data_IF_308231267617
#
_entry.id   IF_308231267617
#
_cell.length_a   1.000
_cell.length_b   1.000
_cell.length_c   1.000
_cell.angle_alpha   90.00
_cell.angle_beta   90.00
_cell.angle_gamma   90.00
#
_symmetry.space_group_name_H-M   'P 1'
#
loop_
_entity.id
_entity.type
_entity.pdbx_description
1 polymer ?
#
# COMPACT_ATOMS: atom_id res chain seq x y z
N UNK A 1 -11.04 -24.24 28.81
CA UNK A 1 -11.16 -24.42 27.58
C UNK A 1 -11.92 -23.16 26.52
N UNK A 2 -11.92 -22.58 25.63
CA UNK A 2 -12.57 -21.29 24.99
C UNK A 2 -13.98 -22.16 24.29
N UNK A 3 -15.02 -21.67 24.63
CA UNK A 3 -16.46 -22.00 24.52
C UNK A 3 -15.48 -21.91 22.51
N UNK A 4 -15.96 -23.19 22.07
CA UNK A 4 -16.02 -23.30 20.31
C UNK A 4 -16.74 -22.32 19.81
N UNK A 5 -17.91 -22.00 20.48
CA UNK A 5 -18.80 -21.21 19.77
C UNK A 5 -18.32 -19.93 19.24
N UNK A 6 -17.33 -19.51 20.04
CA UNK A 6 -16.58 -18.02 19.59
C UNK A 6 -15.48 -18.15 18.64
N UNK A 7 -15.78 -19.15 17.55
CA UNK A 7 -14.50 -19.23 16.51
C UNK A 7 -14.28 -18.01 15.87
N UNK A 8 -13.21 -17.45 16.01
CA UNK A 8 -13.05 -15.86 15.43
C UNK A 8 -12.45 -16.35 14.04
N UNK A 9 -13.42 -16.39 13.21
CA UNK A 9 -13.26 -16.35 11.66
C UNK A 9 -12.68 -15.27 11.26
N UNK A 10 -10.94 -15.26 11.09
CA UNK A 10 -10.30 -14.77 10.68
C UNK A 10 -10.31 -14.56 8.93
N UNK A 11 -9.64 -13.48 8.97
CA UNK A 11 -10.04 -12.78 7.14
C UNK A 11 -8.18 -12.70 7.01
N UNK A 12 -7.61 -13.48 6.10
CA UNK A 12 -6.17 -13.83 5.60
C UNK A 12 -6.00 -12.75 4.76
N UNK A 13 -4.38 -12.16 4.54
CA UNK A 13 -4.10 -12.04 3.70
C UNK A 13 -3.17 -13.50 2.87
N UNK A 14 -3.77 -13.89 1.69
CA UNK A 14 -3.23 -14.78 0.92
C UNK A 14 -1.75 -14.80 0.16
N UNK A 15 -0.69 -15.28 0.99
CA UNK A 15 0.27 -14.85 0.59
C UNK A 15 0.24 -15.62 -1.05
N UNK A 16 0.70 -14.89 -2.35
CA UNK A 16 1.92 -15.36 -3.27
C UNK A 16 2.77 -16.47 -3.35
N UNK A 17 2.02 -17.51 -4.41
CA UNK A 17 3.22 -17.98 -4.01
C UNK A 17 4.97 -17.59 -4.22
N UNK A 18 5.72 -18.87 -3.97
CA UNK A 18 7.21 -17.78 -3.98
C UNK A 18 8.01 -18.26 -5.36
N UNK A 19 7.01 -19.01 -6.31
CA UNK A 19 7.78 -18.54 -7.92
C UNK A 19 6.94 -17.72 -8.13
N UNK A 20 5.61 -17.24 -7.96
CA UNK A 20 5.54 -16.20 -8.71
C UNK A 20 5.92 -14.75 -7.91
N UNK A 21 6.60 -14.28 -7.14
CA UNK A 21 6.86 -13.59 -6.18
C UNK A 21 7.81 -12.24 -7.17
N UNK A 22 8.79 -13.03 -8.31
CA UNK A 22 9.45 -12.37 -9.09
C UNK A 22 8.52 -11.80 -9.98
N UNK A 23 7.75 -12.64 -10.52
CA UNK A 23 6.13 -11.73 -11.62
C UNK A 23 5.35 -10.52 -10.53
N UNK A 24 5.22 -10.99 -9.42
CA UNK A 24 4.20 -9.91 -8.72
C UNK A 24 4.75 -8.54 -8.38
N UNK A 25 5.97 -9.17 -8.15
CA UNK A 25 6.73 -7.53 -8.16
C UNK A 25 6.76 -6.62 -9.37
N UNK A 26 6.94 -7.28 -11.00
CA UNK A 26 7.52 -7.13 -11.84
C UNK A 26 5.97 -6.14 -12.08
N UNK A 27 4.91 -7.06 -12.28
CA UNK A 27 3.33 -6.88 -12.18
C UNK A 27 3.20 -5.42 -11.15
N UNK A 28 3.54 -5.32 -10.37
CA UNK A 28 3.28 -4.03 -9.22
C UNK A 28 3.82 -2.91 -9.83
N UNK A 29 5.20 -3.29 -10.74
CA UNK A 29 5.84 -1.85 -10.96
C UNK A 29 5.05 -1.74 -12.29
N UNK A 30 4.99 -2.55 -13.03
CA UNK A 30 4.57 -2.23 -13.98
C UNK A 30 3.13 -1.32 -14.06
N UNK A 31 1.55 -1.91 -13.27
CA UNK A 31 0.96 -1.34 -12.95
C UNK A 31 1.09 -0.04 -12.35
N UNK A 32 2.09 0.35 -10.98
CA UNK A 32 2.45 1.47 -10.52
C UNK A 32 3.85 1.62 -10.32
N UNK A 33 4.90 2.38 -11.30
CA UNK A 33 6.62 2.58 -11.07
C UNK A 33 6.58 2.92 -9.71
N UNK A 34 5.57 3.38 -8.53
CA UNK A 34 6.05 4.37 -7.35
C UNK A 34 6.22 2.85 -6.14
N UNK A 35 5.78 1.43 -7.04
CA UNK A 35 6.37 0.17 -6.08
C UNK A 35 7.33 -0.32 -6.09
N UNK A 36 8.54 0.20 -7.28
CA UNK A 36 9.61 0.01 -7.24
C UNK A 36 10.84 0.07 -5.78
N UNK A 37 11.40 -0.37 -5.38
CA UNK A 37 11.24 -0.42 -3.64
C UNK A 37 12.67 0.71 -3.96
N UNK A 38 12.50 1.84 -3.60
CA UNK A 38 13.35 3.05 -3.31
C UNK A 38 14.80 2.45 -2.91
N UNK A 39 15.82 3.10 -3.65
CA UNK A 39 16.84 2.81 -3.35
C UNK A 39 17.86 3.51 -1.78
N UNK A 40 16.70 2.87 -0.85
CA UNK A 40 17.25 3.31 0.44
C UNK A 40 17.97 2.17 1.14
N UNK A 41 19.43 2.28 0.43
CA UNK A 41 20.28 1.61 1.44
C UNK A 41 21.14 2.83 0.89
N UNK A 42 21.87 3.23 2.25
CA UNK A 42 23.02 4.26 2.28
C UNK A 42 23.78 3.98 1.83
N UNK A 43 25.32 4.72 1.59
CA UNK A 43 26.40 4.43 0.55
C UNK A 43 26.78 3.12 0.48
N UNK A 44 26.91 2.07 1.23
CA UNK A 44 27.41 0.71 1.21
C UNK A 44 27.14 -0.20 0.50
N UNK A 45 25.71 -0.04 -0.89
CA UNK A 45 25.21 -1.21 -1.36
C UNK A 45 25.43 -0.38 -2.81
N UNK A 46 26.62 -1.00 -3.67
CA UNK A 46 27.34 -1.13 -4.41
C UNK A 46 25.60 -1.90 -5.74
N UNK A 47 25.68 -0.78 -6.93
CA UNK A 47 24.60 -1.35 -8.30
C UNK A 47 25.16 -2.83 -8.24
N UNK A 48 23.97 -3.66 -7.99
CA UNK A 48 24.13 -5.55 -8.34
C UNK A 48 24.02 -6.18 -7.13
N UNK A 49 24.13 -5.58 -5.92
CA UNK A 49 24.00 -6.26 -4.87
C UNK A 49 22.68 -6.97 -4.00
N UNK A 50 21.61 -6.52 -4.44
CA UNK A 50 20.27 -6.91 -4.07
C UNK A 50 19.78 -8.18 -5.26
N UNK A 51 19.45 -9.10 -4.99
CA UNK A 51 18.93 -10.10 -5.53
C UNK A 51 17.42 -10.17 -6.15
N UNK A 52 17.25 -10.34 -7.08
CA UNK A 52 15.92 -10.43 -7.90
C UNK A 52 14.86 -10.30 -6.53
N UNK A 53 14.97 -11.94 -5.79
CA UNK A 53 14.22 -12.19 -4.96
C UNK A 53 13.92 -11.26 -3.65
N UNK A 54 14.94 -10.47 -3.12
CA UNK A 54 15.51 -9.05 -2.44
C UNK A 54 14.64 -7.84 -2.51
N UNK A 55 14.71 -7.36 -4.14
CA UNK A 55 14.04 -6.84 -4.19
C UNK A 55 12.36 -6.66 -4.16
N UNK A 56 12.32 -8.24 -4.85
CA UNK A 56 10.61 -8.72 -4.79
C UNK A 56 10.08 -8.20 -3.47
N UNK A 57 10.90 -8.82 -2.50
CA UNK A 57 10.15 -8.72 -0.36
C UNK A 57 9.70 -7.21 -0.31
N UNK A 58 10.60 -6.23 -1.57
CA UNK A 58 10.83 -4.70 -1.14
C UNK A 58 9.82 -4.26 -1.74
N UNK A 59 9.26 -4.67 -2.71
CA UNK A 59 8.37 -4.12 -4.09
C UNK A 59 6.82 -3.50 -3.07
N UNK A 60 6.28 -2.46 -3.48
CA UNK A 60 5.25 -1.67 -3.11
C UNK A 60 4.05 -3.05 -3.39
N UNK A 61 3.05 -2.57 -3.26
CA UNK A 61 1.49 -3.45 -3.85
C UNK A 61 0.40 -2.82 -4.40
N UNK A 62 1.10 -1.27 -4.55
CA UNK A 62 -0.18 -0.36 -4.84
C UNK A 62 -0.73 -0.22 -5.94
N UNK A 63 -1.94 -0.09 -6.62
CA UNK A 63 -2.25 0.26 -7.52
C UNK A 63 -2.52 1.95 -8.34
N UNK A 64 -2.39 2.34 -9.49
CA UNK A 64 -2.04 3.48 -9.57
C UNK A 64 -3.61 4.38 -9.09
N UNK A 65 -2.89 5.51 -8.66
CA UNK A 65 -4.00 6.04 -8.44
C UNK A 65 -4.92 6.67 -9.84
N UNK A 66 -6.36 6.52 -9.39
CA UNK A 66 -7.44 7.10 -10.60
C UNK A 66 -7.76 5.91 -11.59
N UNK A 67 -6.89 4.44 -11.18
CA UNK A 67 -7.08 3.20 -11.76
C UNK A 67 -8.50 2.60 -11.51
N UNK A 68 -9.31 2.48 -12.81
CA UNK A 68 -10.37 1.88 -12.32
C UNK A 68 -10.00 -0.05 -12.15
N UNK A 69 -10.58 -0.57 -11.25
CA UNK A 69 -10.29 -1.94 -11.20
C UNK A 69 -11.54 -2.42 -11.38
N UNK A 70 -11.02 -3.40 -11.98
CA UNK A 70 -13.00 -4.45 -12.82
C UNK A 70 -12.87 -5.29 -11.40
N UNK A 71 -14.22 -5.80 -11.21
CA UNK A 71 -14.63 -6.30 -10.32
C UNK A 71 -15.50 -7.44 -11.06
N UNK A 72 -14.89 -9.19 -10.58
CA UNK A 72 -15.91 -9.86 -10.89
C UNK A 72 -16.16 -11.06 -10.08
N UNK A 73 -17.88 -11.63 -9.59
CA UNK A 73 -18.06 -12.69 -8.73
C UNK A 73 -17.94 -13.67 -9.97
N UNK A 74 -17.22 -14.69 -9.20
CA UNK A 74 -17.22 -16.23 -9.64
C UNK A 74 -18.06 -17.25 -9.21
N UNK A 75 -19.45 -17.34 -9.84
CA UNK A 75 -20.29 -18.14 -8.68
C UNK A 75 -20.54 -17.06 -7.59
N UNK A 76 -21.48 -17.88 -6.56
CA UNK A 76 -22.23 -17.05 -5.36
C UNK A 76 -23.85 -17.01 -5.65
N UNK A 77 -24.09 -16.53 -4.39
CA UNK A 77 -25.85 -16.20 -4.09
C UNK A 77 -25.71 -14.68 -4.82
N UNK A 78 -27.37 -14.80 -5.70
CA UNK A 78 -27.27 -13.08 -6.08
C UNK A 78 -26.94 -11.98 -4.93
N UNK A 79 -27.82 -12.50 -4.12
CA UNK A 79 -28.25 -11.57 -2.94
C UNK A 79 -27.07 -11.12 -2.01
N UNK A 80 -25.97 -12.16 -2.07
CA UNK A 80 -24.39 -11.92 -1.46
C UNK A 80 -24.03 -10.92 -2.05
N UNK A 81 -24.01 -11.07 -3.58
CA UNK A 81 -22.86 -10.63 -4.40
C UNK A 81 -23.47 -8.97 -4.41
N UNK A 82 -24.93 -8.27 -4.19
CA UNK A 82 -25.61 -7.53 -4.20
C UNK A 82 -25.64 -6.39 -2.93
N UNK A 83 -25.34 -7.40 -2.07
CA UNK A 83 -24.75 -6.88 -1.08
C UNK A 83 -23.54 -6.32 -0.65
N UNK A 84 -22.16 -6.85 -1.29
CA UNK A 84 -20.76 -6.65 -0.97
C UNK A 84 -20.62 -5.20 -1.62
N UNK A 85 -21.19 -5.21 -3.09
CA UNK A 85 -21.44 -3.91 -3.92
C UNK A 85 -21.15 -2.95 -3.04
N UNK A 86 -22.27 -2.28 -2.22
CA UNK A 86 -22.46 -1.01 -1.36
C UNK A 86 -21.32 -0.79 -0.45
N UNK A 87 -20.79 -1.87 0.09
CA UNK A 87 -19.48 -1.99 1.23
C UNK A 87 -18.39 -1.84 0.54
N UNK A 88 -17.95 -2.61 -0.60
CA UNK A 88 -16.71 -2.53 -1.32
C UNK A 88 -16.50 -1.45 -1.84
N UNK A 89 -17.78 -0.55 -2.03
CA UNK A 89 -17.69 1.22 -3.08
C UNK A 89 -17.33 1.98 -2.18
N UNK A 90 -17.62 1.81 -0.62
CA UNK A 90 -17.10 2.46 0.26
C UNK A 90 -15.17 3.45 0.38
N UNK A 91 -14.32 2.62 -0.06
CA UNK A 91 -13.18 2.63 -0.44
C UNK A 91 -12.83 4.13 -1.45
N UNK A 92 -14.30 4.03 -2.51
CA UNK A 92 -14.06 5.32 -3.36
C UNK A 92 -14.62 6.42 -3.13
N UNK A 93 -14.68 6.53 -1.58
CA UNK A 93 -15.12 7.50 -1.05
C UNK A 93 -14.14 8.36 -0.31
N UNK A 94 -12.90 7.47 -0.26
CA UNK A 94 -11.55 8.16 0.41
C UNK A 94 -10.23 7.57 -0.58
N UNK A 95 -10.25 6.74 -1.44
CA UNK A 95 -9.30 6.39 -2.52
C UNK A 95 -9.77 6.93 -3.92
N UNK A 96 -8.75 7.03 -4.43
CA UNK A 96 -9.25 7.92 -5.94
C UNK A 96 -8.51 6.70 -6.57
N UNK A 97 -9.88 5.61 -6.68
CA UNK A 97 -9.84 4.51 -7.49
C UNK A 97 -11.30 4.37 -7.94
N UNK A 98 -11.69 3.59 -8.76
CA UNK A 98 -13.01 3.29 -9.27
C UNK A 98 -13.00 1.31 -8.92
N UNK A 99 -13.85 0.97 -9.04
CA UNK A 99 -14.48 -0.77 -8.41
C UNK A 99 -15.36 -0.69 -9.71
N UNK A 100 -15.39 -1.13 -11.33
CA UNK A 100 -15.99 -1.42 -12.10
C UNK A 100 -16.59 -2.84 -11.56
N UNK A 101 -17.71 -3.64 -11.41
CA UNK A 101 -17.82 -4.49 -11.32
C UNK A 101 -18.97 -5.28 -12.43
N UNK A 102 -18.06 -5.90 -13.08
CA UNK A 102 -18.16 -6.68 -14.77
C UNK A 102 -18.53 -7.81 -14.44
N UNK A 103 -19.48 -8.47 -15.37
CA UNK A 103 -19.98 -9.62 -15.85
C UNK A 103 -18.82 -10.40 -15.40
N UNK A 104 -19.10 -12.01 -15.19
CA UNK A 104 -18.54 -13.13 -14.78
C UNK A 104 -17.75 -13.43 -16.08
N UNK A 105 -18.04 -13.55 -17.43
CA UNK A 105 -16.95 -13.98 -18.51
C UNK A 105 -16.21 -12.42 -18.94
N UNK A 106 -15.93 -11.80 -18.02
CA UNK A 106 -15.33 -10.56 -18.61
C UNK A 106 -13.84 -10.47 -17.72
N UNK A 107 -12.76 -10.10 -18.13
CA UNK A 107 -11.45 -9.88 -18.03
C UNK A 107 -11.54 -9.16 -16.64
N UNK A 108 -11.17 -9.36 -15.19
CA UNK A 108 -11.39 -8.61 -14.11
C UNK A 108 -9.78 -8.74 -13.22
N UNK A 109 -9.17 -7.88 -12.78
CA UNK A 109 -8.19 -8.14 -11.60
C UNK A 109 -8.78 -8.35 -10.48
N UNK A 110 -9.93 -8.08 -9.81
CA UNK A 110 -10.50 -8.70 -8.52
C UNK A 110 -11.34 -9.73 -8.81
N UNK A 111 -11.24 -11.01 -8.30
CA UNK A 111 -12.36 -12.20 -8.49
C UNK A 111 -12.64 -12.31 -7.78
N UNK A 112 -13.50 -12.57 -7.70
CA UNK A 112 -14.42 -13.02 -5.62
C UNK A 112 -15.10 -14.48 -5.93
N UNK A 113 -14.47 -15.21 -4.92
CA UNK A 113 -14.98 -16.69 -4.67
C UNK A 113 -15.77 -16.62 -3.48
N UNK A 114 -16.83 -17.67 -3.45
CA UNK A 114 -17.25 -17.87 -2.19
C UNK A 114 -17.42 -19.60 -1.54
N UNK A 115 -15.89 -19.90 -1.50
CA UNK A 115 -15.48 -21.36 -1.54
C UNK A 115 -15.16 -21.28 0.03
N UNK A 116 -15.54 -22.32 0.99
CA UNK A 116 -15.41 -22.61 2.25
C UNK A 116 -14.05 -22.43 2.85
N UNK A 117 -12.72 -21.77 2.30
CA UNK A 117 -11.77 -21.85 2.92
C UNK A 117 -11.33 -20.52 3.57
N UNK A 118 -12.55 -20.18 4.51
CA UNK A 118 -12.58 -19.28 5.04
C UNK A 118 -12.29 -17.83 3.99
N UNK A 119 -12.55 -16.02 4.51
CA UNK A 119 -12.38 -15.18 3.79
C UNK A 119 -10.72 -14.43 3.48
N UNK A 120 -10.77 -13.93 2.50
CA UNK A 120 -9.23 -13.58 1.96
C UNK A 120 -8.90 -12.81 0.96
N UNK A 121 -8.22 -11.93 1.13
CA UNK A 121 -7.72 -11.31 -0.25
C UNK A 121 -6.28 -11.41 -0.94
N UNK A 122 -5.38 -11.83 -1.95
CA UNK A 122 -4.25 -10.74 -2.27
C UNK A 122 -3.77 -9.80 -1.93
N UNK A 123 -2.73 -9.09 -1.62
CA UNK A 123 -2.29 -7.76 -1.48
C UNK A 123 -2.22 -6.86 -2.51
N UNK A 124 -3.42 -6.14 -2.69
CA UNK A 124 -3.03 -5.04 -4.40
C UNK A 124 -2.88 -5.80 -5.57
N UNK A 125 -1.61 -5.16 -6.11
CA UNK A 125 -1.10 -5.27 -7.26
C UNK A 125 -1.06 -6.91 -7.73
N UNK A 126 -0.73 -7.94 -6.22
CA UNK A 126 -0.30 -9.32 -6.58
C UNK A 126 -1.51 -9.98 -7.30
N UNK A 127 -2.43 -9.71 -7.11
CA UNK A 127 -3.51 -10.40 -7.67
C UNK A 127 -3.71 -10.69 -9.89
N UNK A 128 -2.32 -9.75 -9.70
CA UNK A 128 -2.26 -9.75 -11.64
C UNK A 128 -1.49 -10.98 -12.10
N UNK A 129 -0.91 -11.33 -11.19
CA UNK A 129 -0.17 -12.91 -11.10
C UNK A 129 -0.96 -14.58 -11.77
N UNK A 130 -2.17 -13.78 -11.45
CA UNK A 130 -2.64 -15.20 -11.25
C UNK A 130 -3.78 -15.36 -12.52
N UNK A 131 -3.79 -16.97 -12.76
CA UNK A 131 -4.84 -17.10 -14.28
C UNK A 131 -6.43 -16.80 -14.25
N UNK A 132 -7.24 -15.99 -15.18
CA UNK A 132 -8.53 -15.77 -14.88
C UNK A 132 -9.68 -16.53 -14.11
N UNK A 133 -9.56 -17.77 -14.16
CA UNK A 133 -9.69 -19.03 -13.49
C UNK A 133 -9.73 -18.70 -12.10
N UNK A 134 -8.77 -18.05 -11.54
CA UNK A 134 -8.39 -18.06 -10.03
C UNK A 134 -9.07 -17.29 -9.44
N UNK A 135 -9.37 -16.84 -8.40
CA UNK A 135 -9.88 -15.92 -7.58
C UNK A 135 -8.79 -15.40 -6.79
N UNK A 136 -9.29 -13.71 -6.67
CA UNK A 136 -7.96 -13.23 -6.14
C UNK A 136 -8.53 -12.49 -4.87
N UNK A 137 -9.85 -12.93 -4.41
CA UNK A 137 -10.56 -12.93 -3.26
C UNK A 137 -11.69 -14.12 -3.28
N UNK A 138 -11.86 -14.03 -1.56
CA UNK A 138 -12.63 -14.90 -1.68
C UNK A 138 -13.36 -14.85 -0.08
N UNK A 139 -14.85 -14.99 -0.02
CA UNK A 139 -15.51 -14.78 0.79
C UNK A 139 -16.17 -15.99 1.52
N UNK A 140 -15.85 -16.52 2.94
CA UNK A 140 -15.96 -18.08 3.35
C UNK A 140 -17.48 -18.07 3.85
N UNK A 141 -18.19 -17.12 4.79
CA UNK A 141 -18.78 -17.55 5.82
C UNK A 141 -19.90 -16.29 5.44
N UNK A 142 -19.59 -15.23 4.30
CA UNK A 142 -21.46 -14.71 3.93
C UNK A 142 -22.35 -14.85 3.30
N UNK A 143 -23.61 -15.00 3.87
CA UNK A 143 -24.63 -15.89 3.69
C UNK A 143 -25.66 -14.88 3.43
N UNK A 144 -27.07 -14.98 2.85
CA UNK A 144 -28.36 -14.09 1.79
C UNK A 144 -28.78 -13.41 3.75
N UNK A 145 -28.24 -14.16 4.82
CA UNK A 145 -29.54 -13.75 6.07
C UNK A 145 -28.22 -12.94 7.20
N UNK A 146 -26.85 -12.92 6.31
CA UNK A 146 -25.73 -12.30 7.48
C UNK A 146 -26.29 -10.60 8.01
N UNK A 147 -25.75 -10.16 8.94
CA UNK A 147 -26.14 -8.82 9.47
C UNK A 147 -25.19 -7.75 8.32
N UNK A 148 -26.33 -6.73 8.68
CA UNK A 148 -25.78 -5.66 7.26
C UNK A 148 -24.16 -5.44 7.92
N UNK A 149 -23.63 -5.44 10.12
CA UNK A 149 -22.26 -4.97 10.59
C UNK A 149 -21.35 -6.30 9.90
N UNK A 150 -21.80 -7.67 9.73
CA UNK A 150 -21.21 -8.74 9.21
C UNK A 150 -20.70 -8.63 8.15
N UNK A 151 -21.59 -7.60 6.77
CA UNK A 151 -21.13 -7.31 5.44
C UNK A 151 -19.88 -6.85 5.41
N UNK A 152 -20.44 -5.52 6.08
CA UNK A 152 -19.37 -3.94 6.54
C UNK A 152 -17.83 -4.48 6.63
N UNK A 153 -18.17 -5.40 7.99
CA UNK A 153 -17.07 -5.43 8.64
C UNK A 153 -16.02 -6.94 7.59
N UNK A 154 -16.48 -7.35 7.12
CA UNK A 154 -15.82 -8.26 6.03
C UNK A 154 -15.29 -7.87 4.80
N UNK A 155 -16.34 -7.34 3.77
CA UNK A 155 -16.14 -6.59 3.16
C UNK A 155 -15.09 -5.24 2.80
N UNK A 156 -15.19 -4.63 3.45
CA UNK A 156 -14.47 -3.52 3.50
C UNK A 156 -13.13 -3.96 3.93
N UNK A 157 -12.64 -4.93 5.16
CA UNK A 157 -11.36 -5.93 5.57
C UNK A 157 -10.90 -6.27 3.80
N UNK A 158 -11.51 -7.22 3.51
CA UNK A 158 -11.22 -8.17 2.27
C UNK A 158 -10.21 -7.03 0.68
N UNK A 159 -11.48 -5.71 0.90
CA UNK A 159 -11.01 -4.86 0.03
C UNK A 159 -9.98 -3.60 0.54
N UNK A 160 -9.82 -3.81 1.69
CA UNK A 160 -8.88 -3.19 2.32
C UNK A 160 -7.26 -3.71 2.05
N UNK A 161 -7.42 -5.35 1.67
CA UNK A 161 -6.23 -5.71 1.49
C UNK A 161 -6.10 -5.41 -0.16
N UNK A 162 -7.07 -5.86 -1.08
CA UNK A 162 -7.63 -5.47 -2.36
C UNK A 162 -6.94 -4.23 -2.72
N UNK A 163 -6.72 -3.61 -2.05
CA UNK A 163 -6.44 -1.87 -1.95
C UNK A 163 -4.72 -1.65 -1.20
N UNK A 164 -4.19 -2.93 -1.11
CA UNK A 164 -2.84 -3.04 -0.53
C UNK A 164 -2.54 -1.95 1.15
N UNK A 165 -3.99 -2.36 2.04
CA UNK A 165 -3.90 -2.06 2.80
C UNK A 165 -3.13 -3.46 3.75
N UNK A 166 -2.47 -3.44 4.89
CA UNK A 166 -1.95 -4.41 5.61
C UNK A 166 -2.62 -4.46 7.10
N UNK A 167 -2.76 -5.60 7.67
CA UNK A 167 -3.35 -5.74 8.81
C UNK A 167 -2.59 -4.28 10.48
N UNK A 168 -3.67 -3.88 11.10
CA UNK A 168 -3.16 -3.08 11.61
C UNK A 168 -2.68 -3.80 13.25
N UNK A 169 -3.24 -5.02 13.70
CA UNK A 169 -2.40 -5.84 14.53
C UNK A 169 -0.74 -5.70 14.47
N UNK A 170 -0.06 -6.00 13.41
CA UNK A 170 0.90 -6.03 13.12
C UNK A 170 1.56 -4.62 13.19
N UNK A 171 1.08 -3.73 13.69
CA UNK A 171 1.96 -2.20 13.77
C UNK A 171 3.12 -2.08 14.98
N UNK A 172 4.09 -2.27 14.86
CA UNK A 172 5.07 -2.14 15.92
C UNK A 172 4.96 -1.64 17.58
N UNK A 173 4.05 -0.73 17.72
CA UNK A 173 3.33 -0.65 18.67
C UNK A 173 2.43 -0.93 19.57
N UNK A 174 1.64 -1.93 18.46
CA UNK A 174 0.51 -2.22 18.75
C UNK A 174 0.68 -3.22 20.37
N UNK A 175 1.82 -3.69 21.09
CA UNK A 175 2.03 -4.24 22.06
C UNK A 175 1.04 -5.17 22.64
N UNK A 176 0.90 -6.17 22.21
CA UNK A 176 -0.30 -7.20 22.11
C UNK A 176 0.31 -8.32 22.84
N UNK A 177 -0.16 -8.37 24.15
CA UNK A 177 0.51 -9.26 25.22
C UNK A 177 -0.04 -10.32 25.03
N UNK A 178 0.48 -10.96 24.00
CA UNK A 178 0.05 -12.57 23.62
C UNK A 178 0.65 -14.08 24.13
N UNK A 179 -0.62 -14.34 24.62
CA UNK A 179 -0.22 -15.75 25.40
C UNK A 179 0.05 -16.99 24.22
N UNK A 180 1.70 -16.84 23.76
CA UNK A 180 1.68 -17.45 22.72
C UNK A 180 1.20 -19.27 22.59
N UNK A 181 1.65 -20.37 23.55
CA UNK A 181 1.07 -21.10 23.80
C UNK A 181 -0.51 -21.72 23.16
N UNK A 182 -1.12 -20.22 24.06
CA UNK A 182 -2.88 -20.47 23.86
C UNK A 182 -2.93 -19.63 22.19
N UNK A 183 -2.46 -18.99 22.03
CA UNK A 183 -2.35 -18.47 20.37
C UNK A 183 -1.45 -20.16 19.66
N UNK A 184 -0.82 -20.82 19.55
CA UNK A 184 -0.53 -21.46 18.67
C UNK A 184 -1.59 -22.82 18.81
N UNK A 185 -2.17 -23.39 19.66
CA UNK A 185 -3.06 -24.45 20.11
C UNK A 185 -4.38 -23.69 19.93
N UNK A 186 -4.48 -22.48 19.76
CA UNK A 186 -6.39 -21.66 19.58
C UNK A 186 -6.62 -22.13 17.73
N UNK A 187 -5.03 -21.41 17.34
CA UNK A 187 -5.36 -21.54 15.39
C UNK A 187 -5.34 -22.87 15.10
N UNK A 188 -4.40 -23.34 15.81
CA UNK A 188 -4.49 -25.38 15.36
C UNK A 188 -5.51 -25.93 15.33
N UNK A 189 -6.21 -25.55 16.64
CA UNK A 189 -7.49 -26.38 16.99
C UNK A 189 -8.85 -26.04 15.69
N UNK A 190 -8.58 -24.48 15.76
CA UNK A 190 -10.15 -23.82 14.77
C UNK A 190 -9.60 -23.44 13.23
N UNK A 191 -8.48 -23.40 12.83
CA UNK A 191 -8.42 -23.35 12.04
C UNK A 191 -7.40 -24.38 11.15
N UNK A 192 -7.08 -25.25 11.79
CA UNK A 192 -5.65 -26.27 11.29
C UNK A 192 -4.44 -25.69 11.08
N UNK A 193 -4.54 -24.25 11.55
CA UNK A 193 -2.71 -23.83 10.98
C UNK A 193 -1.55 -24.46 12.15
N UNK A 194 -0.57 -24.30 10.72
CA UNK A 194 0.77 -24.85 11.37
C UNK A 194 1.40 -23.22 12.13
N UNK A 195 2.42 -23.65 13.38
CA UNK A 195 3.11 -22.67 13.64
C UNK A 195 3.32 -21.29 13.01
N UNK A 196 3.65 -21.85 11.61
CA UNK A 196 4.49 -20.79 10.25
C UNK A 196 3.22 -19.66 10.13
N UNK A 197 1.88 -20.49 9.97
CA UNK A 197 1.27 -19.85 9.48
C UNK A 197 0.65 -18.86 10.60
N UNK A 198 0.13 -19.24 11.52
CA UNK A 198 0.38 -18.16 12.88
C UNK A 198 1.50 -17.07 12.70
N UNK A 199 2.71 -17.41 13.07
CA UNK A 199 3.49 -16.23 12.59
C UNK A 199 3.49 -15.35 11.84
N UNK A 200 3.23 -15.90 10.75
CA UNK A 200 2.67 -14.90 9.46
C UNK A 200 1.76 -14.38 9.57
N UNK A 201 0.47 -14.67 10.13
CA UNK A 201 -1.14 -14.60 9.62
C UNK A 201 -1.39 -13.56 11.19
N UNK A 202 -0.64 -13.98 12.48
CA UNK A 202 -1.39 -13.44 13.82
C UNK A 202 0.14 -12.93 14.44
N UNK A 203 1.26 -13.28 14.59
CA UNK A 203 1.97 -12.85 15.66
C UNK A 203 3.23 -12.11 14.41
N UNK A 204 3.03 -11.71 13.46
CA UNK A 204 3.86 -10.87 12.36
C UNK A 204 3.78 -9.57 12.61
N UNK A 205 4.95 -8.76 12.85
CA UNK A 205 4.98 -7.24 13.19
C UNK A 205 5.68 -6.99 11.90
N UNK A 206 5.34 -6.15 11.69
CA UNK A 206 5.94 -5.46 10.31
C UNK A 206 6.62 -4.26 11.19
N UNK A 207 7.91 -3.69 10.13
CA UNK A 207 8.86 -2.84 10.83
C UNK A 207 7.96 -1.61 11.05
N UNK A 208 8.69 -0.17 11.34
CA UNK A 208 7.86 0.96 11.32
C UNK A 208 7.90 1.22 9.35
N UNK A 209 8.55 1.48 8.83
CA UNK A 209 9.07 1.31 7.56
C UNK A 209 8.07 0.31 6.67
N UNK A 210 7.18 -0.63 7.04
CA UNK A 210 6.56 -1.55 6.46
C UNK A 210 5.09 -1.46 7.37
N UNK A 211 4.95 -0.23 7.97
CA UNK A 211 3.72 -0.07 8.15
C UNK A 211 3.25 1.17 7.30
N UNK A 212 2.20 0.85 7.13
CA UNK A 212 1.60 2.25 6.25
C UNK A 212 0.52 3.28 7.65
N UNK A 213 1.17 3.18 8.52
CA UNK A 213 0.57 4.27 9.63
C UNK A 213 1.54 4.50 10.84
N UNK A 214 2.16 5.52 10.98
CA UNK A 214 2.91 6.01 11.96
C UNK A 214 2.39 5.90 13.51
N UNK A 215 1.11 5.57 13.80
CA UNK A 215 0.60 5.24 14.86
C UNK A 215 -0.29 4.02 15.09
N UNK A 216 -0.55 3.13 15.73
CA UNK A 216 -1.41 1.85 16.02
C UNK A 216 -2.47 2.57 15.94
N UNK A 217 -3.52 2.52 15.30
CA UNK A 217 -4.90 2.35 15.69
C UNK A 217 -5.78 1.38 15.87
N UNK A 218 -6.04 1.02 17.07
CA UNK A 218 -7.17 0.03 17.36
C UNK A 218 -8.05 -0.14 17.01
N UNK A 219 -8.86 0.95 16.30
CA UNK A 219 -10.06 1.16 15.26
C UNK A 219 -10.14 0.81 14.04
N UNK A 220 -9.32 0.33 13.54
CA UNK A 220 -8.95 0.24 12.10
C UNK A 220 -9.78 -1.49 11.76
N UNK A 221 -10.63 -0.85 10.53
CA UNK A 221 -10.86 -1.69 9.52
C UNK A 221 -10.10 -3.00 9.57
N UNK A 222 -8.63 -2.78 9.46
CA UNK A 222 -7.23 -3.85 9.57
C UNK A 222 -7.13 -4.50 10.55
N UNK A 223 -7.66 -4.19 11.69
CA UNK A 223 -7.29 -4.77 12.85
C UNK A 223 -8.02 -6.41 12.99
N UNK A 224 -7.40 -7.16 13.44
CA UNK A 224 -7.46 -8.38 14.43
C UNK A 224 -8.28 -8.44 15.22
N UNK A 225 -9.51 -9.00 15.83
CA UNK A 225 -9.94 -9.33 16.77
C UNK A 225 -8.79 -9.57 17.82
N UNK A 226 -8.65 -9.22 18.88
CA UNK A 226 -7.65 -9.69 19.75
C UNK A 226 -8.57 -10.14 20.84
N UNK A 227 -8.61 -11.76 21.24
CA UNK A 227 -9.76 -12.26 22.32
C UNK A 227 -8.72 -12.04 23.74
N UNK A 228 -8.96 -11.55 24.66
CA UNK A 228 -8.42 -11.80 26.16
C UNK A 228 -8.03 -12.88 26.61
N UNK A 229 -9.16 -14.60 26.21
CA UNK A 229 -8.48 -15.52 26.32
C UNK A 229 -7.09 -15.85 25.13
N UNK A 230 -5.92 -15.53 24.95
CA UNK A 230 -5.56 -15.72 23.97
C UNK A 230 -4.34 -14.53 24.38
N UNK A 231 -4.72 -13.61 25.24
CA UNK A 231 -3.82 -12.45 25.92
C UNK A 231 -3.51 -13.50 27.63
N UNK A 232 -2.16 -12.40 27.99
CA UNK A 232 -1.98 -12.04 29.23
C UNK A 232 -2.26 -11.24 29.80
N UNK A 233 -2.71 -10.85 30.79
CA UNK A 233 -3.83 -9.80 31.46
C UNK A 233 -4.98 -9.73 31.05
N UNK A 234 -5.53 -8.45 30.97
CA UNK A 234 -7.09 -8.11 30.39
C UNK A 234 -6.69 -7.39 29.46
N UNK A 235 -6.51 -7.86 28.17
CA UNK A 235 -6.59 -7.27 27.02
C UNK A 235 -7.59 -7.65 25.42
N UNK A 236 -7.80 -7.10 25.24
CA UNK A 236 -9.19 -7.71 24.39
C UNK A 236 -9.01 -6.28 23.30
N UNK A 237 -8.98 -7.01 22.30
CA UNK A 237 -9.36 -5.48 20.51
C UNK A 237 -10.36 -6.24 20.13
N UNK A 238 -12.16 -5.86 19.92
CA UNK A 238 -13.00 -6.17 20.40
C UNK A 238 -13.10 -5.93 18.28
N UNK A 239 -14.65 -6.51 17.67
CA UNK A 239 -14.47 -6.11 16.20
C UNK A 239 -14.77 -5.03 15.88
N UNK A 240 -14.03 -4.56 14.88
CA UNK A 240 -14.10 -3.36 13.73
C UNK A 240 -15.06 -3.48 13.08
N UNK A 241 -16.08 -2.73 12.85
CA UNK A 241 -17.10 -2.71 11.48
C UNK A 241 -17.09 -1.90 10.82
N UNK A 242 -16.58 -0.61 10.76
CA UNK A 242 -16.37 0.77 10.23
C UNK A 242 -15.07 0.73 10.00
N UNK A 243 -14.72 1.53 8.67
CA UNK A 243 -13.37 2.76 8.34
C UNK A 243 -13.22 3.00 9.95
N UNK A 244 -12.03 3.43 9.77
CA UNK A 244 -11.90 4.13 11.63
C UNK A 244 -11.44 5.41 10.41
N UNK A 245 -11.37 6.83 11.54
CA UNK A 245 -10.34 8.52 10.95
C UNK A 245 -9.57 7.47 10.32
N UNK A 246 -8.70 7.42 10.66
CA UNK A 246 -7.26 6.87 9.98
C UNK A 246 -6.77 6.01 8.62
N UNK A 247 -8.13 4.67 8.67
CA UNK A 247 -8.03 4.18 7.33
C UNK A 247 -8.96 4.93 5.86
N UNK A 248 -9.38 6.01 6.62
CA UNK A 248 -9.83 6.79 5.81
C UNK A 248 -8.49 7.71 5.18
N UNK A 249 -7.96 8.35 6.12
CA UNK A 249 -7.00 9.40 5.93
C UNK A 249 -5.27 8.47 5.55
N UNK A 250 -5.06 7.05 5.47
CA UNK A 250 -4.34 6.72 5.35
C UNK A 250 -4.42 5.94 3.42
N UNK A 251 -5.88 5.80 3.47
CA UNK A 251 -6.17 5.37 2.11
C UNK A 251 -6.30 6.39 1.24
N UNK A 252 -6.83 7.90 1.73
CA UNK A 252 -6.49 8.69 0.78
C UNK A 252 -5.40 9.46 0.52
N UNK A 253 -4.13 8.90 1.43
CA UNK A 253 -2.38 8.56 1.38
C UNK A 253 -1.97 8.20 0.07
N UNK A 254 -2.56 6.79 -0.04
CA UNK A 254 -1.89 5.60 -0.89
C UNK A 254 -2.47 6.48 -2.23
N UNK A 255 -3.64 7.07 -2.49
CA UNK A 255 -4.90 6.58 -3.66
C UNK A 255 -4.88 8.29 -3.41
N UNK A 256 -4.42 9.67 -3.72
CA UNK A 256 -4.68 10.99 -3.49
C UNK A 256 -5.76 11.31 -4.86
N UNK A 257 -6.78 11.92 -4.34
CA UNK A 257 -7.61 12.60 -4.86
C UNK A 257 -7.54 13.69 -6.60
N UNK A 258 -6.49 14.62 -6.47
CA UNK A 258 -5.79 14.72 -7.50
C UNK A 258 -4.70 14.77 -7.81
N UNK A 259 -4.46 14.15 -9.50
CA UNK A 259 -3.13 14.34 -9.64
C UNK A 259 -2.05 14.89 -9.37
N UNK A 260 -0.66 14.39 -8.90
CA UNK A 260 0.53 15.16 -8.95
C UNK A 260 0.20 16.66 -9.79
N UNK A 261 0.94 18.03 -9.28
CA UNK A 261 0.42 18.73 -10.54
C UNK A 261 1.80 19.00 -11.68
N UNK A 262 1.67 18.31 -12.70
CA UNK A 262 2.52 18.37 -13.54
C UNK A 262 3.22 19.29 -14.40
N UNK A 263 4.29 19.99 -13.75
CA UNK A 263 4.88 21.62 -14.27
C UNK A 263 5.99 21.53 -14.80
N UNK A 264 5.94 22.32 -15.33
CA UNK A 264 7.28 22.12 -16.50
C UNK A 264 8.07 23.00 -15.61
N UNK A 265 9.58 22.59 -15.32
CA UNK A 265 10.33 23.25 -14.81
C UNK A 265 11.34 23.86 -15.42
N UNK A 266 11.13 25.46 -16.04
CA UNK A 266 12.22 26.26 -16.61
C UNK A 266 13.48 26.69 -15.90
N UNK A 267 14.99 26.45 -16.17
CA UNK A 267 15.97 26.72 -15.58
C UNK A 267 16.33 28.44 -15.23
N UNK A 268 16.67 28.30 -14.08
CA UNK A 268 16.58 29.70 -13.58
C UNK A 268 15.28 30.43 -12.81
N UNK A 269 14.11 30.07 -13.36
CA UNK A 269 13.00 30.22 -12.49
C UNK A 269 12.29 29.56 -11.53
N UNK A 270 12.66 29.88 -10.11
CA UNK A 270 12.03 28.87 -9.27
C UNK A 270 10.52 29.19 -9.49
N UNK A 271 9.82 28.05 -8.88
CA UNK A 271 8.57 27.76 -8.66
C UNK A 271 8.18 27.66 -7.51
N UNK A 272 7.29 28.12 -6.72
CA UNK A 272 6.66 27.93 -5.51
C UNK A 272 5.04 27.19 -5.48
N UNK A 273 5.33 25.70 -4.77
CA UNK A 273 4.00 25.03 -4.53
C UNK A 273 4.03 24.45 -3.05
N UNK A 274 3.17 23.51 -3.30
CA UNK A 274 2.96 22.79 -1.36
C UNK A 274 1.96 21.82 -1.84
N UNK A 275 2.68 21.01 -0.62
CA UNK A 275 1.89 19.74 -0.44
C UNK A 275 0.93 19.80 0.24
N UNK A 276 0.18 20.15 -0.47
CA UNK A 276 -1.40 20.30 0.15
C UNK A 276 -2.22 19.05 1.10
N UNK A 277 -1.73 17.79 0.41
CA UNK A 277 -2.38 16.81 1.37
C UNK A 277 -1.72 15.74 1.75
N UNK A 278 -1.84 15.23 2.48
CA UNK A 278 -0.88 14.06 3.31
C UNK A 278 0.05 12.92 2.45
N UNK A 279 1.01 12.75 2.24
CA UNK A 279 1.71 11.96 1.32
C UNK A 279 1.78 12.17 0.03
N UNK A 280 0.99 13.49 -0.80
CA UNK A 280 1.05 14.18 -2.11
C UNK A 280 2.53 14.00 -2.42
N UNK A 281 2.55 14.17 -3.56
CA UNK A 281 4.09 14.05 -4.11
C UNK A 281 3.79 15.39 -5.76
N UNK A 282 4.53 15.94 -5.70
CA UNK A 282 4.42 17.13 -6.71
C UNK A 282 5.30 16.64 -7.65
N UNK A 283 4.76 16.09 -8.98
CA UNK A 283 5.62 16.81 -10.37
C UNK A 283 6.37 17.24 -10.83
N UNK A 284 7.56 17.76 -11.47
CA UNK A 284 7.96 18.87 -12.12
C UNK A 284 8.74 18.29 -13.62
N UNK A 285 8.84 18.83 -14.46
CA UNK A 285 9.57 17.86 -15.82
C UNK A 285 10.65 18.92 -16.04
N UNK A 286 11.91 18.56 -16.75
CA UNK A 286 12.18 19.65 -17.14
C UNK A 286 13.24 18.46 -18.64
N UNK A 287 14.10 19.11 -19.59
CA UNK A 287 14.39 19.13 -20.80
C UNK A 287 15.91 18.90 -21.01
N UNK A 288 16.65 18.54 -21.07
CA UNK A 288 18.23 18.76 -21.52
C UNK A 288 18.75 18.35 -23.13
N UNK A 289 18.71 19.04 -23.59
CA UNK A 289 19.66 19.02 -24.75
C UNK A 289 20.41 18.73 -25.44
N UNK A 290 21.50 18.64 -24.03
CA UNK A 290 22.67 18.10 -24.24
C UNK A 290 23.10 17.77 -22.92
N UNK A 291 24.29 17.26 -22.96
CA UNK A 291 24.78 16.57 -21.51
C UNK A 291 25.39 17.98 -20.90
N UNK A 292 24.55 17.96 -19.67
CA UNK A 292 24.47 19.28 -18.57
C UNK A 292 25.14 18.99 -17.03
N UNK A 293 25.39 20.18 -16.56
CA UNK A 293 25.48 20.26 -14.86
C UNK A 293 25.09 20.58 -14.42
N UNK A 294 23.79 19.98 -13.49
CA UNK A 294 22.22 20.48 -12.91
C UNK A 294 22.81 21.31 -12.03
N UNK A 295 21.76 21.86 -11.19
CA UNK A 295 21.26 21.93 -9.52
C UNK A 295 20.02 22.27 -9.36
N UNK A 296 19.41 21.36 -9.01
CA UNK A 296 18.10 21.46 -8.15
C UNK A 296 18.26 21.58 -6.45
N UNK A 297 17.16 23.10 -6.31
CA UNK A 297 17.22 22.81 -4.88
C UNK A 297 16.19 23.27 -4.41
N UNK A 298 15.83 22.91 -3.95
CA UNK A 298 15.05 23.33 -2.77
C UNK A 298 14.40 24.51 -1.54
N UNK A 299 14.07 25.35 -1.21
CA UNK A 299 14.00 26.08 0.02
C UNK A 299 12.46 26.15 0.37
N UNK A 300 12.12 27.09 1.77
CA UNK A 300 11.08 27.14 2.62
C UNK A 300 11.52 26.33 4.11
N UNK A 301 10.11 26.56 4.83
CA UNK A 301 9.75 25.75 6.15
C UNK A 301 9.30 24.08 6.20
N UNK A 302 9.35 23.67 4.94
CA UNK A 302 8.82 22.53 4.96
C UNK A 302 9.97 21.56 4.53
N UNK A 303 10.03 20.35 5.03
CA UNK A 303 11.09 19.15 5.21
C UNK A 303 10.36 18.61 3.92
N UNK A 304 11.43 19.00 2.91
CA UNK A 304 10.87 17.47 1.28
C UNK A 304 12.14 16.86 1.03
N UNK A 305 11.38 15.49 0.70
CA UNK A 305 12.13 14.60 -0.21
C UNK A 305 12.65 14.80 -1.45
N UNK A 306 13.34 15.27 -2.28
CA UNK A 306 13.87 15.24 -3.77
C UNK A 306 14.11 14.33 -4.58
N UNK A 307 13.33 13.43 -5.70
CA UNK A 307 14.26 12.35 -6.48
C UNK A 307 13.94 13.04 -8.01
N UNK A 308 14.69 12.92 -8.37
CA UNK A 308 15.29 12.72 -10.13
C UNK A 308 15.00 11.65 -10.71
N UNK A 309 14.27 11.22 -11.83
CA UNK A 309 14.08 10.17 -12.91
C UNK A 309 14.32 10.63 -14.18
N UNK A 310 15.08 9.80 -14.83
CA UNK A 310 15.34 9.96 -16.05
C UNK A 310 16.76 9.19 -16.65
N UNK A 311 16.87 9.63 -17.78
CA UNK A 311 16.55 10.13 -19.38
C UNK A 311 15.47 9.52 -19.78
N UNK A 312 14.00 10.51 -20.19
CA UNK A 312 13.10 9.57 -20.52
C UNK A 312 12.46 8.09 -20.29
N UNK A 313 12.59 8.28 -18.80
CA UNK A 313 12.16 7.34 -18.11
C UNK A 313 12.00 7.27 -16.75
N UNK A 314 10.57 7.37 -16.06
CA UNK A 314 10.27 8.28 -15.10
C UNK A 314 10.31 7.37 -14.14
N UNK A 315 10.77 5.89 -14.36
CA UNK A 315 11.07 4.88 -12.89
C UNK A 315 12.53 4.88 -12.83
N UNK A 316 13.14 4.90 -13.48
CA UNK A 316 14.56 5.50 -13.49
C UNK A 316 15.42 6.30 -12.46
N UNK A 317 15.38 6.28 -11.32
CA UNK A 317 16.03 6.52 -10.83
C UNK A 317 17.21 7.56 -10.45
N UNK A 318 17.62 8.82 -11.21
CA UNK A 318 19.16 9.54 -11.81
C UNK A 318 19.62 9.83 -10.11
N UNK A 319 18.88 10.83 -9.71
CA UNK A 319 19.64 11.33 -8.26
C UNK A 319 18.21 11.51 -7.29
N UNK A 320 18.78 10.92 -5.33
CA UNK A 320 17.92 11.66 -4.66
C UNK A 320 18.89 12.47 -3.83
N UNK A 321 17.81 13.28 -2.92
CA UNK A 321 18.80 14.04 -1.66
C UNK A 321 17.25 14.40 -0.64
N UNK A 322 17.79 14.43 0.50
CA UNK A 322 16.72 14.94 1.65
C UNK A 322 17.12 16.48 2.51
N UNK A 323 18.62 16.66 2.68
CA UNK A 323 18.61 17.34 3.39
C UNK A 323 20.27 18.21 3.31
N UNK A 324 20.90 17.73 2.09
CA UNK A 324 21.89 18.71 1.70
C UNK A 324 22.11 20.25 1.67
N UNK A 325 20.82 20.68 1.46
CA UNK A 325 20.16 21.91 1.15
C UNK A 325 20.52 22.78 2.30
N UNK A 326 19.95 24.29 2.27
CA UNK A 326 19.67 24.80 3.73
C UNK A 326 18.47 24.10 4.57
N UNK A 327 18.88 24.13 5.63
CA UNK A 327 17.79 23.83 6.44
C UNK A 327 17.78 21.86 6.36
N UNK A 328 16.18 21.86 6.27
CA UNK A 328 15.81 20.43 5.90
C UNK A 328 15.44 20.49 4.13
N UNK A 329 16.13 21.36 3.82
CA UNK A 329 15.91 21.42 2.44
C UNK A 329 16.87 20.40 1.34
N UNK A 330 16.05 20.05 0.48
CA UNK A 330 17.13 18.70 -0.86
C UNK A 330 17.91 19.90 -1.48
N UNK A 331 18.87 19.45 -2.11
CA UNK A 331 19.75 19.84 -2.79
C UNK A 331 20.42 18.28 -3.56
N UNK A 332 20.45 18.58 -5.31
CA UNK A 332 20.65 17.67 -6.04
C UNK A 332 21.52 18.69 -7.15
N UNK A 333 22.93 18.12 -6.72
CA UNK A 333 23.60 18.61 -8.31
C UNK A 333 24.19 17.80 -8.71
N UNK A 334 24.15 17.24 -10.50
CA UNK A 334 24.51 15.96 -10.93
C UNK A 334 24.77 16.22 -12.38
N UNK A 335 26.21 15.80 -13.41
CA UNK A 335 25.54 15.82 -14.49
C UNK A 335 24.80 14.71 -15.06
N UNK A 336 24.04 15.13 -15.88
CA UNK A 336 22.98 14.77 -16.39
C UNK A 336 23.28 14.65 -18.18
N UNK A 337 23.06 13.63 -19.01
CA UNK A 337 23.13 14.00 -20.57
C UNK A 337 21.31 14.14 -20.88
N UNK A 338 21.67 14.47 -22.30
CA UNK A 338 20.65 14.68 -22.95
C UNK A 338 19.10 13.58 -22.71
N UNK A 339 18.12 14.14 -22.76
CA UNK A 339 16.73 13.24 -22.52
C UNK A 339 15.83 14.15 -21.31
N UNK A 340 14.61 14.13 -21.62
CA UNK A 340 13.69 14.38 -20.78
C UNK A 340 13.74 14.23 -19.19
N UNK A 341 13.20 14.44 -17.92
CA UNK A 341 13.82 13.73 -16.74
C UNK A 341 12.36 14.34 -15.81
N UNK A 342 11.81 13.79 -15.16
CA UNK A 342 10.74 13.68 -14.12
C UNK A 342 11.66 14.19 -12.29
N UNK A 343 11.55 15.16 -12.12
CA UNK A 343 10.96 15.13 -10.22
C UNK A 343 10.46 15.31 -9.57
N UNK A 344 10.32 14.64 -9.05
CA UNK A 344 9.27 14.52 -7.52
C UNK A 344 9.87 14.81 -6.11
N UNK A 345 8.79 16.03 -6.20
CA UNK A 345 8.95 16.55 -4.62
C UNK A 345 7.83 15.74 -3.62
N UNK A 346 8.32 15.40 -2.24
CA UNK A 346 7.22 14.93 -1.35
C UNK A 346 7.63 15.35 0.00
N UNK A 347 6.88 15.70 1.03
CA UNK A 347 7.34 15.89 2.21
C UNK A 347 8.08 15.01 2.83
N UNK A 348 8.77 14.84 3.62
CA UNK A 348 9.88 13.86 4.12
C UNK A 348 9.36 12.91 5.04
N UNK A 349 7.91 14.12 5.61
CA UNK A 349 6.98 12.45 6.56
C UNK A 349 5.97 12.38 5.88
N UNK A 350 5.26 11.36 6.10
CA UNK A 350 4.28 11.33 5.41
C UNK A 350 2.64 11.62 5.69
N UNK A 351 2.29 12.00 6.73
CA UNK A 351 1.14 13.38 7.00
C UNK A 351 2.00 14.49 7.31
N UNK A 352 3.10 14.73 6.34
CA UNK A 352 3.75 16.38 6.81
C UNK A 352 2.82 17.15 5.39
N UNK A 353 2.40 18.24 5.19
CA UNK A 353 2.26 19.39 4.42
C UNK A 353 2.82 20.38 4.43
N UNK A 354 3.04 21.78 3.83
CA UNK A 354 3.32 22.76 3.52
C UNK A 354 4.21 23.27 2.68
N UNK A 355 3.87 24.46 2.17
CA UNK A 355 4.75 25.50 1.16
C UNK A 355 6.61 25.31 1.04
N UNK A 356 6.31 25.15 -0.28
CA UNK A 356 8.12 25.02 -0.67
C UNK A 356 8.12 25.52 -2.16
N UNK A 357 9.89 25.98 -2.35
CA UNK A 357 10.08 26.82 -3.70
C UNK A 357 10.93 25.68 -4.17
N UNK A 358 11.09 25.37 -5.41
CA UNK A 358 12.06 24.87 -6.22
C UNK A 358 12.65 25.49 -7.08
N UNK A 359 14.00 25.13 -7.56
CA UNK A 359 14.76 25.93 -8.94
C UNK A 359 15.81 25.27 -9.28
N UNK A 360 15.62 24.84 -10.75
CA UNK A 360 16.58 24.17 -11.38
C UNK A 360 17.71 25.33 -12.09
N UNK A 361 18.95 25.15 -11.89
CA UNK A 361 19.91 25.52 -12.82
C UNK A 361 20.56 24.65 -14.10
N UNK A 362 20.89 25.08 -14.46
CA UNK A 362 21.57 24.18 -15.77
C UNK A 362 22.88 25.19 -16.59
N UNK A 363 23.89 24.12 -16.23
CA UNK A 363 24.89 24.86 -17.11
C UNK A 363 25.55 23.60 -18.24
N UNK A 364 25.10 24.34 -19.56
CA UNK A 364 25.76 22.99 -20.70
C UNK A 364 27.66 22.67 -20.40
N UNK A 365 27.72 21.92 -20.94
CA UNK A 365 29.05 21.15 -20.89
C UNK A 365 29.71 20.28 -22.02
#
# INVERSE_FOLDING_TARGET
>A
MPDLRDQVQACTIKPVPDELFIQAARAAIEENPRNAPMRTLGPAVAPGMIGPAEMAILTGKRWVPGRVLRVKFQGGDATVRDRIVPFARRWEEHANLTLDFVGENDDAEIRIAFGNSGSWSYLGTDALVFPDAEPTMNYGWLRPNSSDDEYRRVVLHEFGHALAAVHEHAHPQAGIPWDLPKVYEYYRLTQGWTPSEVDQQVLRRYSADQTNASEYDPDSIMHYPVSNALTIGDFAVDWNRDLSQRDREFIAVVYPGAGPQQQELAPGTPVSAEIGEHGEEDEFRFSLQETSQILLETSGGTDVVMSVFGPDDETRLAAFDDDSGTGLNARIGRLLPAGGYLVRIRHWHPRGTGEYDLRLSVDPV
#
